data_IF_534816761206
#
_entry.id   IF_534816761206
#
_cell.length_a   1.000
_cell.length_b   1.000
_cell.length_c   1.000
_cell.angle_alpha   90.00
_cell.angle_beta   90.00
_cell.angle_gamma   90.00
#
_symmetry.space_group_name_H-M   'P 1'
#
loop_
_entity.id
_entity.type
_entity.pdbx_description
1 polymer ?
#
# COMPACT_ATOMS: atom_id res chain seq x y z
N UNK A 1 -2.71 9.95 -14.99
CA UNK A 1 -3.67 9.55 -13.74
C UNK A 1 -4.68 8.93 -13.77
N UNK A 2 -5.81 8.41 -13.27
CA UNK A 2 -7.43 8.06 -13.67
C UNK A 2 -7.83 9.34 -12.61
N UNK A 3 -7.24 8.79 -11.11
CA UNK A 3 -8.09 10.01 -10.12
C UNK A 3 -6.54 10.30 -9.21
N UNK A 4 -6.66 11.77 -8.63
CA UNK A 4 -5.59 12.05 -7.92
C UNK A 4 -6.08 13.23 -7.09
N UNK A 5 -5.67 12.88 -5.51
CA UNK A 5 -6.09 13.62 -4.94
C UNK A 5 -5.61 15.37 -4.74
N UNK A 6 -6.21 16.59 -3.84
CA UNK A 6 -5.31 17.68 -4.19
C UNK A 6 -4.23 18.00 -3.16
N UNK A 7 -3.23 18.75 -3.62
CA UNK A 7 -2.10 18.76 -2.64
C UNK A 7 -2.23 18.64 -1.25
N UNK A 8 -1.80 18.26 -0.33
CA UNK A 8 -2.13 18.88 1.32
C UNK A 8 -2.43 17.45 1.99
N UNK A 9 -2.49 17.97 3.14
CA UNK A 9 -3.31 16.50 3.64
C UNK A 9 -4.63 16.95 4.77
N UNK A 10 -5.32 17.05 4.39
CA UNK A 10 -6.40 17.35 5.30
C UNK A 10 -7.49 16.29 5.44
N UNK A 11 -8.59 15.95 6.55
CA UNK A 11 -9.21 14.71 6.81
C UNK A 11 -10.75 15.03 5.63
N UNK A 12 -10.68 15.70 4.87
CA UNK A 12 -11.46 15.67 3.54
C UNK A 12 -10.49 15.30 2.78
N UNK A 13 -9.24 15.00 2.23
CA UNK A 13 -8.36 14.11 1.47
C UNK A 13 -8.05 12.84 2.17
N UNK A 14 -8.06 12.21 3.50
CA UNK A 14 -8.04 11.20 4.23
C UNK A 14 -9.38 10.71 3.85
N UNK A 15 -10.51 11.31 4.06
CA UNK A 15 -11.77 10.39 3.53
C UNK A 15 -12.22 10.06 2.09
N UNK A 16 -11.48 10.67 0.74
CA UNK A 16 -11.20 10.48 -0.63
C UNK A 16 -10.29 9.70 -0.60
N UNK A 17 -9.05 9.42 0.19
CA UNK A 17 -8.40 8.16 0.19
C UNK A 17 -9.11 6.94 0.33
N UNK A 18 -9.94 6.93 1.54
CA UNK A 18 -10.86 5.66 2.20
C UNK A 18 -11.66 5.49 1.48
N UNK A 19 -12.70 6.31 0.73
CA UNK A 19 -13.75 5.89 -0.39
C UNK A 19 -13.19 5.55 -1.72
N UNK A 20 -11.68 5.80 -1.97
CA UNK A 20 -11.32 5.58 -3.21
C UNK A 20 -10.93 3.75 -3.14
N UNK A 21 -10.49 3.77 -1.91
CA UNK A 21 -9.82 2.37 -1.35
C UNK A 21 -10.88 1.41 -1.05
N UNK A 22 -12.39 1.75 -0.82
CA UNK A 22 -13.09 0.81 -0.42
C UNK A 22 -12.85 0.38 1.21
N UNK A 23 -11.90 1.21 1.83
CA UNK A 23 -12.01 0.90 3.04
C UNK A 23 -13.51 0.49 4.15
N UNK A 24 -12.82 -0.53 4.69
CA UNK A 24 -13.56 -0.59 5.71
C UNK A 24 -13.77 -0.07 7.11
N UNK A 25 -15.12 0.51 7.88
CA UNK A 25 -15.28 1.40 8.53
C UNK A 25 -14.33 2.14 9.86
N UNK A 26 -13.78 0.75 9.83
CA UNK A 26 -12.91 0.71 11.29
C UNK A 26 -11.42 1.24 10.50
N UNK A 27 -11.06 0.59 9.07
CA UNK A 27 -10.34 1.23 8.48
C UNK A 27 -10.28 2.75 8.41
N UNK A 28 -11.31 3.52 7.74
CA UNK A 28 -11.50 4.77 7.49
C UNK A 28 -11.28 5.63 8.76
N UNK A 29 -12.01 5.09 10.03
CA UNK A 29 -11.84 5.58 11.39
C UNK A 29 -9.85 5.78 11.70
N UNK A 30 -9.25 4.61 11.52
CA UNK A 30 -7.89 4.41 11.66
C UNK A 30 -7.31 5.35 10.97
N UNK A 31 -7.45 5.45 9.87
CA UNK A 31 -6.67 6.68 9.06
C UNK A 31 -6.89 8.27 9.79
N UNK A 32 -7.92 8.63 10.12
CA UNK A 32 -8.52 9.79 10.79
C UNK A 32 -7.46 9.74 11.46
N UNK A 33 -7.57 8.99 12.60
CA UNK A 33 -7.03 9.17 13.85
C UNK A 33 -5.40 8.58 13.62
N UNK A 34 -4.75 8.16 12.86
CA UNK A 34 -3.24 8.65 12.29
C UNK A 34 -2.69 9.92 11.99
N UNK A 35 -3.61 10.87 11.10
CA UNK A 35 -3.75 12.10 10.46
C UNK A 35 -3.94 12.78 12.01
N UNK A 36 -5.08 12.87 12.71
CA UNK A 36 -4.49 13.44 14.09
C UNK A 36 -2.80 13.32 14.70
N UNK A 37 -2.74 12.23 14.74
CA UNK A 37 -1.89 12.05 15.53
C UNK A 37 -0.83 12.67 14.63
N UNK A 38 -0.60 12.68 13.17
CA UNK A 38 0.46 13.15 12.81
C UNK A 38 0.64 14.59 12.66
N UNK A 39 -0.69 15.49 12.76
CA UNK A 39 -0.68 16.25 12.98
C UNK A 39 -0.55 17.24 14.47
N UNK A 40 -0.28 16.40 15.33
CA UNK A 40 0.15 16.52 16.75
C UNK A 40 1.97 16.15 16.78
N UNK A 41 1.98 15.16 16.30
CA UNK A 41 3.50 15.01 16.53
C UNK A 41 4.72 15.76 15.74
N UNK A 42 5.33 16.42 16.46
CA UNK A 42 6.35 16.51 15.65
C UNK A 42 7.61 15.90 14.93
N UNK A 43 8.25 16.83 13.79
CA UNK A 43 9.06 16.09 13.02
C UNK A 43 10.26 15.43 13.81
N UNK A 44 10.50 14.63 13.67
CA UNK A 44 11.58 13.52 14.19
C UNK A 44 13.04 14.24 14.47
N UNK A 45 14.05 14.31 15.08
CA UNK A 45 15.45 14.69 15.23
C UNK A 45 16.14 13.93 14.77
N UNK A 46 16.12 12.68 14.52
CA UNK A 46 16.53 11.58 13.06
C UNK A 46 16.71 11.43 12.52
N UNK A 47 17.58 11.03 11.28
CA UNK A 47 17.96 10.69 10.44
C UNK A 47 18.45 12.03 9.27
N UNK A 48 18.06 11.76 7.99
CA UNK A 48 18.50 12.87 7.27
C UNK A 48 17.75 14.27 7.28
N UNK A 49 18.48 15.10 6.96
CA UNK A 49 17.35 16.51 7.04
C UNK A 49 16.46 16.11 6.73
N UNK A 50 14.93 16.96 6.46
CA UNK A 50 14.20 16.97 5.38
C UNK A 50 13.91 18.28 5.78
N UNK A 51 14.53 19.08 6.01
CA UNK A 51 14.52 20.80 5.79
C UNK A 51 14.41 21.65 4.37
N UNK A 52 13.33 21.95 4.00
CA UNK A 52 13.36 22.47 2.47
C UNK A 52 11.95 21.49 1.58
N UNK A 53 11.69 20.56 2.47
CA UNK A 53 10.75 19.31 1.81
C UNK A 53 8.98 20.52 2.63
N UNK A 54 8.68 20.64 1.61
CA UNK A 54 6.86 21.56 1.83
C UNK A 54 6.14 20.49 1.78
N UNK A 55 5.36 19.64 2.65
CA UNK A 55 4.65 18.94 3.08
C UNK A 55 3.06 19.18 2.89
N UNK A 56 2.91 20.74 2.75
CA UNK A 56 1.30 21.06 2.76
C UNK A 56 1.36 21.16 0.88
N UNK A 57 2.31 20.51 0.14
CA UNK A 57 2.44 20.84 -1.27
C UNK A 57 2.34 19.33 -1.86
N UNK A 58 2.12 18.33 -0.81
CA UNK A 58 2.72 16.41 -1.40
C UNK A 58 1.32 16.61 -2.23
N UNK A 59 1.17 15.91 -2.70
CA UNK A 59 0.16 14.65 -3.41
C UNK A 59 0.55 13.36 -2.49
N UNK A 60 -0.11 12.79 -2.13
CA UNK A 60 -0.54 12.14 -0.94
C UNK A 60 -1.01 10.55 -1.43
N UNK A 61 -1.83 10.47 -2.96
CA UNK A 61 -1.94 9.64 -3.27
C UNK A 61 -2.72 9.70 -5.00
N UNK A 62 -2.53 9.00 -6.01
CA UNK A 62 -2.32 9.09 -7.30
C UNK A 62 -3.16 7.45 -7.47
N UNK A 63 -4.05 7.32 -8.08
CA UNK A 63 -4.36 6.19 -9.49
C UNK A 63 -4.02 5.91 -10.42
N UNK A 64 -2.91 5.21 -10.87
CA UNK A 64 -2.85 5.12 -12.53
C UNK A 64 -4.08 5.11 -13.19
N UNK A 65 -4.53 5.06 -14.71
CA UNK A 65 -5.46 4.41 -15.14
C UNK A 65 -5.01 3.06 -15.46
N UNK A 66 -5.31 2.08 -14.94
CA UNK A 66 -4.94 1.01 -15.12
C UNK A 66 -5.53 -0.16 -13.58
N UNK A 67 -5.87 -1.61 -13.64
CA UNK A 67 -6.43 -2.18 -12.96
C UNK A 67 -5.10 -3.59 -12.91
N UNK A 68 -5.39 -4.22 -11.69
CA UNK A 68 -4.54 -5.18 -10.47
C UNK A 68 -4.79 -6.19 -11.96
N UNK A 69 -3.63 -6.72 -12.06
CA UNK A 69 -3.34 -7.71 -13.27
C UNK A 69 -2.97 -8.99 -12.79
N UNK A 70 -3.36 -10.37 -13.09
CA UNK A 70 -2.79 -11.72 -13.09
C UNK A 70 -1.37 -12.30 -13.47
N UNK A 71 -1.84 -11.15 -14.91
CA UNK A 71 -1.03 -11.85 -15.63
C UNK A 71 0.51 -10.96 -15.84
N UNK A 72 1.61 -10.62 -16.02
CA UNK A 72 2.56 -9.45 -16.38
C UNK A 72 2.32 -9.40 -17.69
N UNK A 73 2.33 -10.39 -18.83
CA UNK A 73 1.70 -9.61 -20.21
C UNK A 73 0.79 -8.92 -20.25
N UNK A 74 -0.07 -8.49 -19.20
CA UNK A 74 -1.77 -7.60 -19.15
C UNK A 74 -1.24 -6.39 -18.66
N UNK A 75 -0.12 -6.53 -18.28
CA UNK A 75 0.51 -4.84 -17.66
C UNK A 75 0.67 -4.29 -18.63
N UNK A 76 0.25 -2.65 -18.80
CA UNK A 76 0.32 -1.78 -19.92
C UNK A 76 1.90 -1.30 -20.07
N UNK A 77 2.11 -1.40 -21.01
CA UNK A 77 3.82 -0.85 -21.63
C UNK A 77 4.39 0.13 -20.67
N UNK A 78 4.11 1.09 -20.52
CA UNK A 78 4.32 2.27 -19.99
C UNK A 78 4.94 1.90 -18.57
N UNK A 79 3.71 1.11 -17.91
CA UNK A 79 3.95 0.82 -16.59
C UNK A 79 5.21 -0.45 -16.33
N UNK A 80 5.55 -1.48 -17.62
CA UNK A 80 6.25 -2.23 -17.71
C UNK A 80 8.03 -1.94 -18.11
N UNK A 81 7.61 -1.02 -18.77
CA UNK A 81 9.05 -0.48 -19.06
C UNK A 81 10.37 0.11 -17.94
N UNK A 82 9.27 0.72 -17.01
CA UNK A 82 10.35 1.37 -15.65
C UNK A 82 10.38 0.27 -15.36
N UNK A 83 10.03 -1.27 -14.61
CA UNK A 83 10.38 -1.71 -14.24
C UNK A 83 11.34 -3.20 -14.60
N UNK A 84 11.58 -3.46 -16.21
CA UNK A 84 12.24 -3.73 -16.98
C UNK A 84 13.46 -3.42 -16.86
N UNK A 85 13.39 -1.95 -17.38
CA UNK A 85 14.93 -0.53 -16.74
C UNK A 85 15.53 -1.23 -15.32
N UNK A 86 14.63 -1.47 -14.27
CA UNK A 86 15.03 -1.74 -13.12
C UNK A 86 16.10 -2.84 -13.03
N UNK A 87 15.98 -4.10 -13.93
CA UNK A 87 17.01 -5.11 -14.07
C UNK A 87 16.43 -6.60 -13.67
N UNK A 88 15.28 -6.38 -12.99
CA UNK A 88 14.86 -7.96 -12.97
C UNK A 88 14.62 -8.76 -13.37
N UNK A 89 15.24 -9.91 -13.66
CA UNK A 89 14.85 -10.54 -14.90
C UNK A 89 14.03 -11.50 -14.84
N UNK A 90 13.48 -11.61 -15.88
CA UNK A 90 12.18 -12.29 -16.08
C UNK A 90 12.33 -14.10 -15.40
N UNK A 91 13.30 -14.31 -15.84
CA UNK A 91 13.39 -15.62 -15.07
C UNK A 91 13.48 -15.59 -13.69
N UNK A 92 14.18 -14.75 -12.92
CA UNK A 92 13.82 -14.59 -11.71
C UNK A 92 12.45 -14.31 -11.15
N UNK A 93 11.97 -13.90 -11.74
CA UNK A 93 10.49 -13.28 -11.47
C UNK A 93 9.49 -14.53 -11.60
N UNK A 94 9.93 -15.89 -12.50
CA UNK A 94 8.94 -16.80 -12.49
C UNK A 94 9.56 -17.78 -11.95
N UNK A 95 10.96 -17.57 -11.31
CA UNK A 95 11.01 -18.69 -10.29
C UNK A 95 10.65 -18.26 -8.79
N UNK A 96 9.84 -16.92 -8.27
CA UNK A 96 9.61 -16.71 -7.69
C UNK A 96 8.32 -16.97 -6.80
N UNK A 97 8.00 -17.68 -5.74
CA UNK A 97 6.77 -18.26 -5.24
C UNK A 97 5.39 -17.22 -5.27
N UNK A 98 5.96 -15.79 -5.30
CA UNK A 98 5.11 -15.01 -5.36
C UNK A 98 5.35 -13.67 -5.99
N UNK A 99 4.49 -13.10 -6.71
CA UNK A 99 5.37 -11.49 -7.14
C UNK A 99 4.33 -10.64 -6.83
N UNK A 100 4.16 -9.59 -6.66
CA UNK A 100 3.59 -8.51 -6.72
C UNK A 100 4.52 -6.55 -7.12
N UNK A 101 3.41 -6.21 -7.92
CA UNK A 101 4.15 -4.43 -8.37
C UNK A 101 3.11 -3.66 -7.88
N UNK A 102 4.08 -3.02 -7.60
CA UNK A 102 3.28 -1.50 -7.39
C UNK A 102 3.11 -0.21 -7.97
N UNK A 103 2.21 0.59 -8.78
CA UNK A 103 2.74 1.41 -9.63
C UNK A 103 2.23 2.62 -9.29
N UNK A 104 2.41 4.04 -8.49
CA UNK A 104 1.56 5.00 -8.32
C UNK A 104 1.06 4.51 -6.74
N UNK A 105 0.50 4.98 -6.81
CA UNK A 105 -0.33 4.37 -5.10
C UNK A 105 -1.69 3.08 -5.28
N UNK A 106 -0.99 2.26 -6.26
CA UNK A 106 -2.39 1.07 -6.32
C UNK A 106 -1.05 -0.52 -7.21
N UNK A 107 -1.33 -1.32 -6.36
CA UNK A 107 -0.91 -2.46 -7.01
C UNK A 107 -1.49 -2.97 -8.08
N UNK A 108 -0.37 -3.04 -9.40
CA UNK A 108 -0.87 -3.15 -10.51
C UNK A 108 -0.64 -4.56 -10.89
N UNK A 109 0.33 -5.90 -10.45
CA UNK A 109 -0.04 -6.68 -10.81
C UNK A 109 0.44 -7.87 -9.38
N UNK A 110 -0.26 -9.46 -9.37
CA UNK A 110 -0.10 -10.00 -8.04
C UNK A 110 0.38 -11.32 -8.87
N UNK A 111 0.61 -11.93 -8.50
CA UNK A 111 0.71 -13.57 -8.82
C UNK A 111 1.38 -14.37 -8.06
N UNK A 112 0.87 -15.73 -7.55
CA UNK A 112 1.01 -16.73 -6.43
C UNK A 112 1.46 -18.22 -7.41
N UNK A 113 2.19 -18.94 -6.98
CA UNK A 113 2.36 -19.92 -7.85
C UNK A 113 1.18 -21.14 -6.84
N UNK A 114 0.61 -21.89 -8.11
CA UNK A 114 -0.57 -22.87 -7.59
C UNK A 114 0.18 -23.75 -6.71
N UNK A 115 0.83 -24.40 -6.72
CA UNK A 115 1.66 -25.11 -5.82
C UNK A 115 1.89 -24.64 -4.73
N UNK A 116 1.97 -23.11 -4.56
CA UNK A 116 2.11 -22.84 -3.20
C UNK A 116 1.00 -22.14 -2.59
N UNK A 117 0.34 -21.82 -3.11
CA UNK A 117 -1.60 -21.77 -2.72
C UNK A 117 -1.86 -22.93 -2.63
N UNK A 118 -1.30 -24.15 -2.92
CA UNK A 118 -2.56 -25.08 -2.55
C UNK A 118 -2.24 -26.17 -1.13
N UNK A 119 -0.74 -25.88 -0.65
CA UNK A 119 -0.45 -25.66 0.42
C UNK A 119 -0.92 -24.32 1.78
N UNK A 120 -2.04 -24.38 1.19
CA UNK A 120 -2.70 -22.75 2.12
C UNK A 120 -2.07 -21.96 2.19
N UNK A 121 -0.77 -21.81 2.00
CA UNK A 121 -0.03 -20.06 1.59
C UNK A 121 -1.30 -19.05 0.57
N UNK A 122 -1.11 -18.14 1.61
CA UNK A 122 -1.76 -16.92 0.93
C UNK A 122 -0.68 -15.77 0.71
N UNK A 123 -1.05 -15.04 -0.62
CA UNK A 123 -0.10 -13.96 -1.03
C UNK A 123 -1.06 -13.09 -1.69
N UNK A 124 -1.54 -11.83 -1.46
CA UNK A 124 -2.56 -10.82 -1.90
C UNK A 124 -2.28 -9.29 -1.81
N UNK A 125 -2.84 -8.63 -1.98
CA UNK A 125 -2.85 -7.24 -1.76
C UNK A 125 -3.42 -7.12 -0.78
N UNK A 126 -2.97 -5.82 -0.36
CA UNK A 126 -3.46 -5.67 1.03
C UNK A 126 -4.58 -4.98 1.27
N UNK A 127 -5.22 -4.55 -0.07
CA UNK A 127 -6.77 -4.19 0.07
C UNK A 127 -8.01 -5.45 -0.28
N UNK A 128 -7.49 -6.07 -0.99
CA UNK A 128 -7.84 -7.43 -0.88
C UNK A 128 -7.91 -8.45 0.11
N UNK A 129 -7.22 -8.25 1.18
CA UNK A 129 -7.04 -8.99 2.48
C UNK A 129 -8.19 -8.15 3.65
N UNK A 130 -8.08 -6.89 3.28
CA UNK A 130 -8.83 -6.00 4.27
C UNK A 130 -10.29 -6.61 4.21
N UNK A 131 -10.92 -6.91 3.19
CA UNK A 131 -12.46 -7.11 2.86
C UNK A 131 -12.55 -8.75 2.74
N UNK A 132 -11.57 -9.58 2.48
CA UNK A 132 -11.18 -10.52 2.51
C UNK A 132 -11.87 -11.56 3.37
N UNK A 133 -11.50 -13.10 2.89
CA UNK A 133 -11.56 -14.57 4.65
C UNK A 133 -10.50 -14.06 5.90
N UNK A 134 -9.58 -12.95 5.20
CA UNK A 134 -8.34 -12.48 5.81
C UNK A 134 -8.62 -11.48 6.97
N UNK A 135 -9.64 -10.53 6.80
CA UNK A 135 -9.71 -9.30 7.57
C UNK A 135 -10.01 -9.46 8.58
N UNK A 136 -10.34 -10.07 9.32
CA UNK A 136 -10.22 -10.31 11.30
C UNK A 136 -8.68 -10.02 11.43
N UNK A 137 -7.60 -10.91 10.46
CA UNK A 137 -6.41 -11.35 10.72
C UNK A 137 -5.82 -9.65 10.82
N UNK A 138 -6.18 -9.42 9.88
CA UNK A 138 -5.51 -7.91 8.96
C UNK A 138 -6.00 -6.76 10.59
N UNK A 139 -6.96 -6.77 10.45
CA UNK A 139 -7.36 -6.05 11.88
C UNK A 139 -6.92 -5.92 13.13
N UNK A 140 -6.32 -7.28 13.80
CA UNK A 140 -5.81 -7.99 15.01
C UNK A 140 -3.88 -7.25 14.28
N UNK A 141 -3.62 -7.41 13.02
CA UNK A 141 -2.46 -7.30 13.21
C UNK A 141 -1.50 -5.60 12.29
N UNK A 142 -2.83 -4.96 11.55
CA UNK A 142 -2.79 -3.71 11.08
C UNK A 142 -1.78 -2.99 11.75
N UNK A 143 -0.59 -2.38 11.49
CA UNK A 143 0.31 -1.59 12.31
C UNK A 143 0.32 -1.17 13.62
N UNK A 144 0.74 -2.77 13.86
CA UNK A 144 0.61 -2.88 15.86
C UNK A 144 2.43 -3.15 16.33
N UNK A 145 3.03 -3.81 15.29
CA UNK A 145 4.75 -3.66 14.98
C UNK A 145 5.27 -2.32 15.25
N UNK A 146 4.95 -1.47 14.05
CA UNK A 146 5.13 0.20 13.76
C UNK A 146 3.82 0.91 13.49
N UNK A 147 3.49 0.98 15.15
CA UNK A 147 1.98 1.81 15.07
C UNK A 147 2.09 3.77 14.77
N UNK A 148 1.07 3.94 14.34
CA UNK A 148 0.96 5.59 14.10
C UNK A 148 1.86 6.24 14.99
N UNK A 149 1.71 5.86 16.48
CA UNK A 149 2.57 6.49 17.46
C UNK A 149 3.71 6.78 17.43
N UNK A 150 4.63 5.84 16.58
CA UNK A 150 5.92 5.43 16.39
C UNK A 150 6.90 7.15 16.01
N UNK A 151 6.53 7.37 15.36
CA UNK A 151 7.20 8.79 14.89
C UNK A 151 6.08 9.22 13.94
N UNK A 152 6.40 10.53 13.75
CA UNK A 152 5.68 11.22 12.37
C UNK A 152 4.91 11.02 10.93
N UNK A 153 6.29 10.06 10.75
CA UNK A 153 5.94 9.42 9.09
C UNK A 153 5.02 8.26 9.34
N UNK A 154 5.41 7.95 10.61
CA UNK A 154 4.34 6.05 10.78
C UNK A 154 2.93 6.52 10.76
N UNK A 155 2.70 7.89 11.66
CA UNK A 155 1.64 8.35 11.51
C UNK A 155 0.83 9.03 9.94
N UNK A 156 1.63 9.58 9.17
CA UNK A 156 1.47 9.86 8.20
C UNK A 156 1.20 8.52 7.07
N UNK A 157 1.75 7.28 7.26
CA UNK A 157 1.54 6.16 6.65
C UNK A 157 0.27 6.06 6.86
N UNK A 158 0.03 5.45 8.58
CA UNK A 158 -1.43 5.23 8.56
C UNK A 158 -2.45 6.12 8.22
N UNK A 159 -2.51 7.14 7.63
CA UNK A 159 -3.68 8.08 7.12
C UNK A 159 -3.52 8.01 5.92
N UNK A 160 -2.13 7.76 5.39
CA UNK A 160 -2.38 7.55 3.51
C UNK A 160 -2.15 6.06 2.91
N UNK A 161 -1.46 5.63 3.67
CA UNK A 161 -1.29 4.22 2.62
C UNK A 161 -2.05 3.53 1.90
N UNK A 162 -1.39 3.15 1.04
CA UNK A 162 -2.09 2.23 -0.29
C UNK A 162 -1.28 1.31 -0.68
N UNK A 163 -1.48 0.22 -1.38
CA UNK A 163 -0.94 -1.20 -1.58
C UNK A 163 -0.33 -1.29 -0.60
N UNK A 164 0.71 -2.55 -1.00
CA UNK A 164 1.20 -3.08 0.11
C UNK A 164 0.51 -4.94 -0.28
N UNK A 165 1.19 -5.91 0.86
CA UNK A 165 1.31 -7.30 0.64
C UNK A 165 0.30 -7.83 2.06
N UNK A 166 -0.20 -8.52 1.59
CA UNK A 166 -0.40 -9.52 3.03
C UNK A 166 -0.26 -11.21 2.53
N UNK A 167 0.67 -11.15 3.43
CA UNK A 167 1.21 -13.14 3.58
C UNK A 167 0.85 -13.40 4.87
N UNK A 168 -0.07 -14.92 4.28
CA UNK A 168 0.10 -15.79 5.75
C UNK A 168 0.86 -17.17 5.22
N UNK A 169 1.37 -17.82 5.90
CA UNK A 169 1.76 -19.05 5.85
C UNK A 169 1.12 -19.73 7.37
N UNK A 170 0.41 -21.02 6.97
CA UNK A 170 0.36 -22.07 7.85
C UNK A 170 0.95 -22.76 8.94
N UNK A 171 0.87 -23.24 9.79
CA UNK A 171 1.70 -23.77 10.20
C UNK A 171 1.80 -25.55 9.63
N UNK A 172 2.90 -25.96 9.76
CA UNK A 172 2.91 -26.93 8.97
C UNK A 172 3.97 -27.26 7.94
#
# INVERSE_FOLDING_TARGET
>A
AAFEVSSGLTPEIVEKISEEKHDPEWMRIFRLKALETYNKMPVQNWGPSIAGLDMSNIVTYVRPNTEMRGKWSEVPDDIKNPFERLGIPQAERASLAGVGAQYDSEVVYHNVKAEVAAQGVVYTDMESALTGPYAEMVRKHFMKLVPPTDHKFAALHGAVWSGGSFVYVPAG
#
